data_IF_705242337677
#
_entry.id   IF_705242337677
#
_cell.length_a   1.000
_cell.length_b   1.000
_cell.length_c   1.000
_cell.angle_alpha   90.00
_cell.angle_beta   90.00
_cell.angle_gamma   90.00
#
_symmetry.space_group_name_H-M   'P 1'
#
loop_
_entity.id
_entity.type
_entity.pdbx_description
1 polymer ?
#
# COMPACT_ATOMS: atom_id res chain seq x y z
N UNK A 1 -8.50 6.56 11.04
CA UNK A 1 -7.57 6.30 10.59
C UNK A 1 -7.53 6.26 9.16
N UNK A 2 -6.16 7.26 8.22
CA UNK A 2 -6.35 7.48 6.68
C UNK A 2 -5.76 6.46 6.36
N UNK A 3 -6.19 6.01 4.81
CA UNK A 3 -5.86 5.01 4.46
C UNK A 3 -4.95 5.21 2.83
N UNK A 4 -3.74 5.03 2.64
CA UNK A 4 -2.64 5.28 1.59
C UNK A 4 -3.08 3.85 0.84
N UNK A 5 -3.04 3.94 -0.29
CA UNK A 5 -2.72 2.96 -1.67
C UNK A 5 -1.87 3.55 -2.21
N UNK A 6 -1.01 2.47 -2.58
CA UNK A 6 0.15 2.55 -3.22
C UNK A 6 -0.48 1.50 -4.34
N UNK A 7 -0.42 1.83 -5.68
CA UNK A 7 -0.82 1.23 -7.05
C UNK A 7 0.37 2.08 -7.98
N UNK A 8 0.04 0.78 -9.32
CA UNK A 8 1.15 0.52 -10.29
C UNK A 8 0.73 -0.34 -11.06
N UNK A 9 0.90 -0.12 -12.41
CA UNK A 9 0.84 -1.35 -13.40
C UNK A 9 1.77 -2.41 -13.87
N UNK A 10 2.72 -1.51 -13.80
CA UNK A 10 4.32 -2.21 -13.62
C UNK A 10 4.71 -2.38 -12.34
N UNK A 11 5.48 -4.06 -12.54
CA UNK A 11 6.81 -3.85 -11.23
C UNK A 11 7.74 -2.96 -11.55
N UNK A 12 8.32 -2.48 -10.66
CA UNK A 12 10.05 -1.89 -10.72
C UNK A 12 9.70 -0.32 -10.33
N UNK A 13 8.40 0.06 -10.17
CA UNK A 13 7.71 1.47 -10.44
C UNK A 13 8.69 2.39 -9.46
N UNK A 14 9.23 1.45 -8.06
CA UNK A 14 9.33 2.19 -6.96
C UNK A 14 8.16 2.06 -5.61
N UNK A 15 6.84 1.22 -6.56
CA UNK A 15 6.04 1.43 -5.59
C UNK A 15 6.35 0.72 -3.65
N UNK A 16 7.30 -0.39 -3.72
CA UNK A 16 7.59 -0.90 -2.15
C UNK A 16 8.59 0.84 -2.04
N UNK A 17 9.41 0.80 -2.23
CA UNK A 17 10.15 1.70 -1.85
C UNK A 17 9.28 2.93 -1.45
N UNK A 18 8.01 3.50 -2.14
CA UNK A 18 7.39 4.66 -1.69
C UNK A 18 6.75 4.70 -0.69
N UNK A 19 6.24 2.75 -0.32
CA UNK A 19 5.64 2.52 0.99
C UNK A 19 6.58 2.74 1.95
N UNK A 20 7.40 1.62 2.06
CA UNK A 20 8.14 1.80 2.79
C UNK A 20 9.11 3.26 3.77
N UNK A 21 9.27 4.26 2.42
CA UNK A 21 9.82 5.56 3.21
C UNK A 21 8.49 5.98 3.57
N UNK A 22 7.48 6.70 3.54
CA UNK A 22 6.07 6.92 3.69
C UNK A 22 5.85 6.62 5.22
N UNK A 23 5.96 4.98 5.51
CA UNK A 23 5.75 4.65 6.36
C UNK A 23 7.22 4.87 7.60
N UNK A 24 7.89 5.00 6.95
CA UNK A 24 9.22 5.24 8.40
C UNK A 24 8.99 6.85 8.61
N UNK A 25 9.04 7.55 7.67
CA UNK A 25 8.52 9.26 7.64
C UNK A 25 7.51 9.53 8.74
N UNK A 26 6.00 8.90 8.42
CA UNK A 26 5.03 8.92 9.20
C UNK A 26 5.43 8.33 11.12
N UNK A 27 5.94 7.11 11.16
CA UNK A 27 6.32 6.83 12.25
C UNK A 27 7.09 7.71 12.88
N UNK A 28 7.78 8.75 12.55
CA UNK A 28 8.48 9.07 13.10
C UNK A 28 8.63 10.19 13.29
N UNK A 29 7.11 10.44 13.05
CA UNK A 29 6.68 11.76 12.98
C UNK A 29 5.46 11.92 14.39
N UNK A 30 5.60 10.36 14.85
CA UNK A 30 5.19 9.94 16.05
C UNK A 30 3.93 9.61 15.64
N UNK A 31 3.21 9.13 14.23
CA UNK A 31 1.70 8.52 13.97
C UNK A 31 2.52 6.87 14.22
N UNK A 32 0.98 6.64 14.73
CA UNK A 32 0.84 4.97 14.96
C UNK A 32 0.69 4.93 13.55
N UNK A 33 1.60 3.98 12.71
CA UNK A 33 0.83 3.51 11.27
C UNK A 33 1.49 1.71 10.54
N UNK A 34 0.13 1.29 10.66
CA UNK A 34 -0.21 0.00 9.68
C UNK A 34 0.72 -0.08 8.58
N UNK A 35 0.65 -0.90 8.55
CA UNK A 35 1.43 -1.37 6.94
C UNK A 35 0.88 -2.70 6.71
N UNK A 36 0.40 -2.60 4.84
CA UNK A 36 -0.42 -3.83 4.77
C UNK A 36 0.36 -3.88 3.58
N UNK A 37 0.68 -5.48 3.19
CA UNK A 37 1.61 -6.01 1.94
C UNK A 37 0.61 -6.81 1.13
N UNK A 38 0.09 -6.64 -0.15
CA UNK A 38 -1.41 -7.49 -0.98
C UNK A 38 -0.38 -7.39 -1.83
N UNK A 39 0.57 -7.47 -2.25
CA UNK A 39 1.52 -8.09 -3.23
C UNK A 39 2.18 -9.29 -2.85
N UNK A 40 1.88 -10.65 -3.82
CA UNK A 40 2.20 -11.44 -3.58
C UNK A 40 3.71 -11.58 -3.94
N UNK A 41 4.49 -10.84 -3.85
CA UNK A 41 6.37 -10.89 -3.73
C UNK A 41 6.70 -10.10 -2.34
N UNK A 42 6.16 -9.46 -1.96
CA UNK A 42 6.25 -9.65 -0.31
C UNK A 42 7.33 -8.62 -0.61
N UNK A 43 7.63 -8.02 -1.22
CA UNK A 43 8.68 -6.99 -0.90
C UNK A 43 8.90 -6.02 0.31
N UNK A 44 7.40 -4.93 0.59
CA UNK A 44 7.38 -4.74 1.83
C UNK A 44 7.18 -5.37 3.29
N UNK A 45 6.98 -6.86 3.13
CA UNK A 45 6.75 -7.76 4.27
C UNK A 45 8.73 -7.83 4.37
N UNK A 46 8.71 -8.26 3.50
CA UNK A 46 10.64 -8.95 3.89
C UNK A 46 11.21 -7.62 3.97
N UNK A 47 11.43 -6.70 3.64
CA UNK A 47 11.90 -5.39 4.58
C UNK A 47 11.27 -5.36 5.83
N UNK A 48 10.07 -5.11 6.83
CA UNK A 48 9.66 -4.94 7.55
C UNK A 48 10.26 -5.66 8.42
N UNK A 49 10.47 -7.38 8.06
CA UNK A 49 10.81 -8.31 8.76
C UNK A 49 12.27 -8.32 8.92
N UNK A 50 13.08 -8.15 8.42
CA UNK A 50 14.69 -7.66 7.73
C UNK A 50 14.86 -6.24 9.18
N UNK A 51 13.82 -5.32 9.78
CA UNK A 51 14.16 -4.26 11.19
C UNK A 51 13.84 -4.63 11.61
N UNK A 52 15.10 -4.41 12.32
CA UNK A 52 15.46 -4.13 14.20
C UNK A 52 14.47 -3.17 15.11
N UNK A 53 13.33 -2.42 14.62
CA UNK A 53 12.22 -1.70 14.72
C UNK A 53 11.09 -1.92 15.07
N UNK A 54 10.13 -1.59 15.85
CA UNK A 54 8.90 -1.81 16.20
C UNK A 54 7.73 -1.15 15.12
N UNK A 55 8.17 -0.30 15.09
CA UNK A 55 7.43 1.14 13.93
C UNK A 55 8.30 0.97 12.45
N UNK A 56 7.34 1.21 11.68
CA UNK A 56 5.60 0.81 11.68
C UNK A 56 5.46 -0.67 11.65
N UNK A 57 4.46 -0.65 12.06
CA UNK A 57 3.38 -1.98 12.21
C UNK A 57 3.13 -2.55 11.23
N UNK A 58 3.34 -4.02 11.04
CA UNK A 58 2.45 -4.82 10.34
C UNK A 58 1.84 -6.09 11.03
N UNK A 59 0.61 -6.55 10.39
CA UNK A 59 0.03 -7.54 11.28
C UNK A 59 0.78 -9.34 10.82
N UNK A 60 0.57 -9.95 11.52
CA UNK A 60 0.88 -11.31 11.84
C UNK A 60 0.75 -11.99 10.18
N UNK A 61 -0.14 -11.61 9.98
CA UNK A 61 -1.02 -12.02 8.37
C UNK A 61 -1.31 -11.22 7.48
N UNK A 62 -0.60 -10.88 6.31
CA UNK A 62 -1.83 -9.52 5.58
C UNK A 62 -2.87 -10.37 5.00
N UNK A 63 -4.18 -9.58 4.82
CA UNK A 63 -5.27 -9.66 4.82
C UNK A 63 -5.57 -10.44 3.37
N UNK A 64 -6.38 -11.49 3.20
CA UNK A 64 -6.72 -11.57 1.62
C UNK A 64 -8.09 -10.48 1.27
N UNK A 65 -7.91 -9.99 0.53
CA UNK A 65 -8.97 -9.33 -0.30
C UNK A 65 -10.18 -9.36 0.07
N UNK A 66 -10.84 -10.49 0.51
CA UNK A 66 -12.37 -10.52 0.82
C UNK A 66 -12.51 -10.20 2.22
N UNK A 67 -11.26 -10.07 2.75
CA UNK A 67 -11.21 -9.53 4.10
C UNK A 67 -10.88 -8.07 4.66
N UNK A 68 -10.15 -7.73 3.79
CA UNK A 68 -9.58 -6.33 3.78
C UNK A 68 -10.48 -5.25 4.52
N UNK A 69 -11.64 -4.90 3.92
CA UNK A 69 -12.36 -4.14 4.51
C UNK A 69 -12.39 -4.09 6.04
N UNK A 70 -12.91 -5.30 6.36
CA UNK A 70 -13.07 -5.54 7.52
C UNK A 70 -11.46 -5.45 8.79
N UNK A 71 -10.63 -5.80 8.05
CA UNK A 71 -9.22 -5.36 8.71
C UNK A 71 -9.00 -4.22 9.00
N UNK A 72 -9.38 -3.48 8.04
CA UNK A 72 -9.22 -1.58 8.15
C UNK A 72 -9.96 -1.29 8.80
N UNK A 73 -11.69 -1.74 8.96
CA UNK A 73 -12.02 -1.13 10.00
C UNK A 73 -11.99 -1.49 11.28
N UNK A 74 -11.54 -3.05 11.65
CA UNK A 74 -10.94 -3.38 13.09
C UNK A 74 -9.62 -2.73 13.21
N UNK A 75 -9.01 -1.92 12.54
CA UNK A 75 -7.46 -1.32 12.38
C UNK A 75 -7.99 0.29 13.30
N UNK A 76 -8.98 0.84 12.52
CA UNK A 76 -9.83 2.30 12.33
C UNK A 76 -9.23 2.86 14.15
N UNK A 77 -9.69 2.15 15.34
CA UNK A 77 -9.00 2.70 16.64
C UNK A 77 -7.57 2.47 16.69
N UNK A 78 -6.54 1.56 16.78
CA UNK A 78 -5.41 1.65 17.23
C UNK A 78 -4.23 2.42 16.27
N UNK A 79 -4.61 3.00 14.72
CA UNK A 79 -3.80 3.80 14.02
C UNK A 79 -3.84 4.62 13.16
N UNK A 80 -3.14 5.63 13.35
CA UNK A 80 -3.44 6.59 12.33
C UNK A 80 -3.40 6.80 10.65
N UNK A 81 -2.74 6.26 10.73
CA UNK A 81 -2.03 6.10 9.10
C UNK A 81 -1.95 4.24 8.94
N UNK A 82 -2.62 4.00 7.77
CA UNK A 82 -2.94 3.07 7.46
C UNK A 82 -2.06 3.01 5.39
N UNK A 83 -0.98 1.70 5.16
CA UNK A 83 -0.23 2.33 4.30
C UNK A 83 -0.52 0.57 3.15
N UNK A 84 -1.02 0.87 2.56
CA UNK A 84 -1.26 -0.22 1.29
C UNK A 84 -0.11 -0.47 0.29
N UNK A 85 0.54 -1.68 0.32
CA UNK A 85 1.45 -2.25 -0.96
C UNK A 85 0.40 -3.03 -1.74
N UNK A 86 0.23 -2.39 -2.98
CA UNK A 86 -1.19 -3.49 -3.94
C UNK A 86 0.12 -4.08 -4.89
N UNK A 87 -0.72 -5.57 -5.64
CA UNK A 87 0.69 -6.38 -6.79
C UNK A 87 0.52 -5.16 -8.02
N UNK A 88 1.26 -5.18 -8.83
CA UNK A 88 1.72 -4.79 -9.89
C UNK A 88 0.75 -4.77 -11.25
N UNK A 89 -0.20 -5.70 -11.16
CA UNK A 89 -1.32 -5.83 -11.95
C UNK A 89 -2.49 -5.40 -11.50
N UNK A 90 -3.65 -5.21 -11.93
CA UNK A 90 -4.62 -4.94 -11.34
C UNK A 90 -6.10 -5.90 -11.60
N UNK A 91 -5.56 -6.80 -10.58
CA UNK A 91 -6.97 -7.54 -10.32
C UNK A 91 -8.49 -6.94 -9.86
N UNK A 92 -9.45 -7.86 -10.15
CA UNK A 92 -10.49 -7.40 -9.66
C UNK A 92 -11.14 -6.62 -8.15
N UNK A 93 -10.35 -7.30 -7.48
CA UNK A 93 -10.50 -7.13 -6.47
C UNK A 93 -9.89 -6.06 -5.65
N UNK A 94 -8.90 -5.48 -6.61
CA UNK A 94 -7.98 -3.84 -6.32
C UNK A 94 -9.04 -2.97 -6.08
N UNK A 95 -9.88 -3.21 -7.26
CA UNK A 95 -10.98 -1.36 -7.89
C UNK A 95 -11.43 -1.54 -5.34
N UNK A 96 -11.55 -2.41 -4.99
CA UNK A 96 -12.61 -2.41 -3.83
C UNK A 96 -11.64 -1.61 -3.37
N UNK A 97 -10.11 -2.49 -2.58
CA UNK A 97 -8.80 -1.52 -1.66
C UNK A 97 -8.86 -0.17 -1.97
N UNK A 98 -8.94 0.41 -3.48
CA UNK A 98 -8.94 1.29 -4.57
C UNK A 98 -10.13 2.15 -3.34
N UNK A 99 -11.79 1.76 -3.36
CA UNK A 99 -12.48 2.31 -2.96
C UNK A 99 -12.89 2.84 -1.29
N UNK A 100 -11.51 2.15 -0.48
CA UNK A 100 -11.36 2.08 0.63
C UNK A 100 -10.27 3.43 0.83
N UNK A 101 -9.81 3.90 0.07
CA UNK A 101 -8.42 4.23 0.29
C UNK A 101 -9.01 6.12 0.62
N UNK A 102 -8.16 6.58 1.50
CA UNK A 102 -8.45 8.28 1.50
C UNK A 102 -7.14 9.17 0.32
N UNK A 103 -6.29 7.98 -0.16
CA UNK A 103 -5.46 8.80 -1.03
C UNK A 103 -4.72 7.62 -1.82
N UNK A 104 -4.94 7.88 -2.93
CA UNK A 104 -4.26 6.48 -4.25
C UNK A 104 -2.91 7.47 -4.15
N UNK A 105 -1.69 6.11 -4.37
CA UNK A 105 -0.29 7.02 -4.99
C UNK A 105 0.23 5.94 -5.44
N UNK A 106 0.34 6.85 -7.20
CA UNK A 106 0.71 5.86 -8.40
C UNK A 106 2.03 6.27 -8.67
N UNK A 107 2.77 5.39 -8.41
CA UNK A 107 4.13 5.95 -8.81
C UNK A 107 4.68 5.44 -10.43
N UNK A 108 5.34 6.73 -10.96
CA UNK A 108 5.49 6.43 -12.45
C UNK A 108 7.12 7.20 -12.53
N UNK A 109 7.66 6.24 -13.69
CA UNK A 109 8.83 6.47 -13.93
C UNK A 109 8.78 7.18 -15.77
N UNK A 110 9.69 8.29 -15.97
CA UNK A 110 9.08 9.16 -16.61
C UNK A 110 9.61 8.65 -18.20
N UNK A 111 8.75 7.41 -18.41
CA UNK A 111 8.98 6.89 -19.44
C UNK A 111 7.53 6.88 -20.39
N UNK A 112 7.66 6.42 -21.81
CA UNK A 112 6.53 6.67 -22.35
C UNK A 112 5.11 4.93 -21.94
N UNK A 113 5.90 3.80 -21.84
CA UNK A 113 5.40 2.62 -21.36
C UNK A 113 4.75 2.85 -20.23
N UNK A 114 5.33 3.92 -18.63
CA UNK A 114 5.17 4.04 -17.26
C UNK A 114 4.17 4.89 -17.71
N UNK A 115 4.06 5.84 -18.59
CA UNK A 115 2.87 7.03 -18.64
C UNK A 115 1.58 6.29 -19.10
N UNK A 116 1.74 5.35 -19.91
CA UNK A 116 0.49 4.96 -20.81
C UNK A 116 -0.49 3.86 -19.74
N UNK A 117 0.56 3.29 -19.11
CA UNK A 117 0.05 2.58 -17.80
C UNK A 117 -0.70 2.94 -16.97
N UNK A 118 -0.02 3.98 -16.36
CA UNK A 118 -0.90 4.50 -15.02
C UNK A 118 -2.26 5.33 -15.62
N UNK A 119 -2.41 5.54 -16.97
CA UNK A 119 -4.02 5.73 -17.50
C UNK A 119 -4.91 4.32 -16.87
N UNK A 120 -4.43 2.94 -17.14
CA UNK A 120 -5.68 2.13 -16.60
C UNK A 120 -5.54 1.89 -15.47
N UNK A 121 -4.49 2.54 -14.23
CA UNK A 121 -4.61 2.70 -12.89
C UNK A 121 -5.46 4.01 -12.47
N UNK A 122 -5.59 4.93 -13.26
CA UNK A 122 -6.23 6.58 -12.89
C UNK A 122 -8.03 5.56 -13.48
N UNK A 123 -8.17 4.95 -14.46
CA UNK A 123 -9.12 4.54 -14.67
C UNK A 123 -9.96 3.68 -13.59
N UNK A 124 -8.93 2.43 -13.20
CA UNK A 124 -9.64 1.68 -11.91
C UNK A 124 -10.11 2.78 -10.78
N UNK A 125 -9.31 4.19 -10.35
CA UNK A 125 -9.60 4.42 -9.46
C UNK A 125 -10.98 5.72 -9.29
N UNK A 126 -11.46 5.94 -10.61
CA UNK A 126 -12.19 6.76 -10.88
C UNK A 126 -13.50 5.90 -11.47
#
# INVERSE_FOLDING_TARGET
>A
MKTIVIAAQKGGAGKTTLARNLAVAASQDGRDVLCLDLDPQGSLRAWWEGRDADAPSMLDRDPAPDVLRATLNAAQAQFDLCIIDTPPAAPEWLAEALGAADLVLIPVRPSPDDLRAVGATIAAVN
#
